data_IF_894827891495
#
_entry.id   IF_894827891495
#
_cell.length_a   1.000
_cell.length_b   1.000
_cell.length_c   1.000
_cell.angle_alpha   90.00
_cell.angle_beta   90.00
_cell.angle_gamma   90.00
#
_symmetry.space_group_name_H-M   'P 1'
#
loop_
_entity.id
_entity.type
_entity.pdbx_description
1 polymer ?
#
# COMPACT_ATOMS: atom_id res chain seq x y z
N UNK A 1 -0.82 13.48 4.52
CA UNK A 1 -0.83 12.55 5.10
C UNK A 1 -0.16 12.08 6.61
N UNK A 2 0.95 12.46 6.59
CA UNK A 2 1.49 12.53 8.19
C UNK A 2 1.46 14.18 9.23
N UNK A 3 0.58 14.67 8.78
CA UNK A 3 0.42 16.44 9.42
C UNK A 3 0.23 16.10 10.90
N UNK A 4 0.55 16.91 11.60
CA UNK A 4 0.26 16.62 13.18
C UNK A 4 1.09 15.11 13.96
N UNK A 5 1.85 14.66 12.92
CA UNK A 5 2.25 13.19 13.58
C UNK A 5 3.53 13.03 13.84
N UNK A 6 4.06 12.53 15.01
CA UNK A 6 5.49 12.73 15.54
C UNK A 6 5.62 11.37 15.40
N UNK A 7 6.80 11.32 14.33
CA UNK A 7 7.41 10.04 14.58
C UNK A 7 9.18 9.78 14.84
N UNK A 8 8.78 8.76 15.84
CA UNK A 8 10.65 8.99 16.43
C UNK A 8 11.55 7.60 15.84
N UNK A 9 12.36 8.21 14.97
CA UNK A 9 13.12 7.00 14.16
C UNK A 9 14.76 6.69 15.37
N UNK A 10 14.43 5.58 15.66
CA UNK A 10 15.98 4.74 16.29
C UNK A 10 16.92 4.73 15.33
N UNK A 11 18.48 4.96 15.49
CA UNK A 11 19.50 4.44 14.60
C UNK A 11 20.47 3.92 15.36
N UNK A 12 21.06 2.62 15.02
CA UNK A 12 21.59 1.49 15.33
C UNK A 12 22.94 1.55 14.79
N UNK A 13 24.03 0.70 15.32
CA UNK A 13 24.78 1.00 14.46
C UNK A 13 25.18 -0.04 13.34
N UNK A 14 24.63 0.13 12.22
CA UNK A 14 24.79 -1.01 11.27
C UNK A 14 25.36 0.19 9.78
N UNK A 15 26.34 -0.11 8.94
CA UNK A 15 26.24 0.22 7.66
C UNK A 15 24.90 0.44 6.97
N UNK A 16 24.19 -0.20 6.78
CA UNK A 16 22.39 0.38 6.82
C UNK A 16 22.02 1.86 7.07
N UNK A 17 22.49 2.07 8.14
CA UNK A 17 22.19 3.75 8.67
C UNK A 17 21.92 4.58 8.15
N UNK A 18 22.88 5.16 6.53
CA UNK A 18 22.55 6.02 5.31
C UNK A 18 21.07 5.66 5.25
N UNK A 19 20.39 4.80 4.76
CA UNK A 19 19.51 4.58 4.34
C UNK A 19 18.25 5.24 4.95
N UNK A 20 18.30 5.36 6.18
CA UNK A 20 17.33 5.59 7.57
C UNK A 20 17.14 7.58 7.09
N UNK A 21 18.84 8.40 6.77
CA UNK A 21 18.59 9.45 6.21
C UNK A 21 17.24 9.61 5.32
N UNK A 22 17.41 8.99 4.05
CA UNK A 22 16.54 9.20 3.13
C UNK A 22 14.94 8.93 3.22
N UNK A 23 14.69 8.07 4.65
CA UNK A 23 13.39 7.32 5.26
C UNK A 23 13.31 9.13 6.08
N UNK A 24 13.91 9.47 6.81
CA UNK A 24 13.47 11.01 7.23
C UNK A 24 13.24 11.85 6.63
N UNK A 25 13.74 12.19 5.51
CA UNK A 25 13.53 12.97 4.42
C UNK A 25 12.51 12.72 3.62
N UNK A 26 11.39 11.52 3.35
CA UNK A 26 10.97 11.31 3.10
C UNK A 26 9.52 11.68 4.06
N UNK A 27 9.32 11.43 5.28
CA UNK A 27 8.74 11.70 6.30
C UNK A 27 8.22 12.96 6.59
N UNK A 28 9.29 13.82 6.61
CA UNK A 28 9.59 15.40 6.53
C UNK A 28 8.79 15.78 5.50
N UNK A 29 8.60 15.32 4.09
CA UNK A 29 8.27 15.93 2.81
C UNK A 29 6.68 15.42 3.04
N UNK A 30 6.31 14.52 3.76
CA UNK A 30 5.22 13.94 4.15
C UNK A 30 4.63 14.74 5.19
N UNK A 31 4.77 15.73 6.15
CA UNK A 31 4.42 16.79 6.93
C UNK A 31 4.65 16.26 8.12
N UNK A 32 5.46 15.15 8.55
CA UNK A 32 5.56 14.15 9.92
C UNK A 32 6.67 15.16 10.93
N UNK A 33 6.75 15.53 12.29
CA UNK A 33 7.22 15.80 13.24
C UNK A 33 8.50 14.62 13.30
N UNK A 34 9.79 14.98 12.66
CA UNK A 34 10.79 13.44 13.00
C UNK A 34 11.94 13.61 14.00
N UNK A 35 11.82 13.18 14.83
CA UNK A 35 13.06 13.37 16.04
C UNK A 35 13.92 11.63 15.54
N UNK A 36 15.00 11.80 15.66
CA UNK A 36 16.00 10.83 16.00
C UNK A 36 16.97 10.79 16.91
N UNK A 37 16.83 9.11 17.21
CA UNK A 37 17.45 8.93 18.62
C UNK A 37 18.27 8.14 17.75
N UNK A 38 19.84 8.40 18.11
CA UNK A 38 21.15 7.42 17.79
C UNK A 38 21.68 6.81 18.68
N UNK A 39 22.03 5.36 18.87
CA UNK A 39 23.11 4.72 19.56
C UNK A 39 24.53 5.51 19.25
N UNK A 40 25.28 5.04 20.03
CA UNK A 40 26.55 5.71 20.49
C UNK A 40 27.59 4.79 18.81
N UNK A 41 26.99 3.70 18.42
CA UNK A 41 27.54 2.91 17.42
C UNK A 41 27.44 3.24 16.70
N UNK A 42 25.92 4.02 16.29
CA UNK A 42 25.21 4.66 14.82
C UNK A 42 26.22 5.98 14.40
N UNK A 43 26.88 6.17 15.36
CA UNK A 43 27.72 7.65 15.36
C UNK A 43 29.00 7.42 14.06
N UNK A 44 29.05 6.31 14.90
CA UNK A 44 30.55 5.81 13.81
C UNK A 44 30.07 5.67 12.13
N UNK A 45 28.66 5.45 11.69
CA UNK A 45 28.33 5.11 10.43
C UNK A 45 27.75 5.97 9.88
N UNK A 46 27.23 6.68 10.51
CA UNK A 46 26.48 8.55 10.03
C UNK A 46 26.36 9.58 11.11
N UNK A 47 26.32 10.85 11.00
CA UNK A 47 26.90 11.96 12.12
C UNK A 47 25.22 12.44 12.59
N UNK A 48 24.93 12.82 13.96
CA UNK A 48 23.84 13.23 14.32
C UNK A 48 23.62 14.57 13.21
N UNK A 49 24.73 15.39 12.98
CA UNK A 49 24.07 16.43 11.95
C UNK A 49 23.31 16.28 10.68
N UNK A 50 24.13 14.99 10.22
CA UNK A 50 23.15 14.60 9.10
C UNK A 50 21.50 14.69 9.02
N UNK A 51 20.93 13.91 10.22
CA UNK A 51 19.31 14.12 10.76
C UNK A 51 18.89 15.70 11.46
N UNK A 52 19.58 16.07 12.38
CA UNK A 52 19.55 17.21 12.30
C UNK A 52 19.04 18.15 11.65
N UNK A 53 19.93 18.54 10.44
CA UNK A 53 19.59 19.27 9.16
C UNK A 53 18.44 18.69 8.01
N UNK A 54 18.29 17.31 8.24
CA UNK A 54 17.12 16.69 7.49
C UNK A 54 15.68 16.52 8.61
N UNK A 55 15.99 17.18 9.70
CA UNK A 55 14.36 17.03 10.31
C UNK A 55 14.16 18.15 11.10
N UNK A 56 15.32 19.09 11.50
CA UNK A 56 15.33 20.99 11.73
C UNK A 56 14.79 20.19 13.61
N UNK A 57 15.10 19.04 14.01
CA UNK A 57 14.86 18.38 15.33
C UNK A 57 16.67 18.35 15.80
N UNK A 58 16.97 18.53 17.09
CA UNK A 58 18.00 17.79 17.64
C UNK A 58 18.08 16.30 17.78
N UNK A 59 18.86 15.70 17.29
CA UNK A 59 19.70 14.02 17.21
C UNK A 59 19.49 13.93 18.68
N UNK A 60 19.63 12.90 19.10
CA UNK A 60 19.72 12.63 20.66
C UNK A 60 20.20 11.21 20.39
N UNK A 61 22.11 11.20 21.15
CA UNK A 61 22.64 10.11 21.16
C UNK A 61 22.33 9.79 22.50
N UNK A 62 23.08 10.89 23.52
CA UNK A 62 23.36 10.27 24.88
C UNK A 62 22.06 10.59 25.55
N UNK A 63 21.65 9.71 26.75
CA UNK A 63 20.86 10.11 28.03
C UNK A 63 21.08 11.38 29.21
N UNK A 64 22.03 11.35 29.16
CA UNK A 64 22.54 12.24 29.91
C UNK A 64 23.36 13.96 29.45
N UNK A 65 22.80 14.32 28.27
CA UNK A 65 23.42 15.14 27.59
C UNK A 65 23.00 16.24 28.41
N UNK A 66 23.61 17.65 28.90
CA UNK A 66 23.17 18.49 29.76
C UNK A 66 22.79 19.83 28.84
N UNK A 67 23.14 19.64 28.00
CA UNK A 67 22.45 21.10 26.45
C UNK A 67 21.02 21.15 26.50
N UNK A 68 20.01 20.83 27.41
CA UNK A 68 18.99 21.22 27.09
C UNK A 68 17.65 21.73 28.61
N UNK A 69 16.80 22.13 27.83
CA UNK A 69 15.34 22.32 28.71
C UNK A 69 15.26 21.38 29.34
N UNK A 70 14.73 21.69 30.99
CA UNK A 70 14.70 21.11 31.94
C UNK A 70 13.93 19.74 31.89
N UNK A 71 13.43 19.12 30.70
CA UNK A 71 12.64 17.57 30.67
C UNK A 71 13.18 16.40 30.04
N UNK A 72 12.79 15.64 30.98
CA UNK A 72 13.22 14.33 30.70
C UNK A 72 13.13 13.79 29.69
N UNK A 73 13.97 14.09 28.44
CA UNK A 73 13.45 13.51 26.92
C UNK A 73 13.58 12.62 26.51
N UNK A 74 13.74 11.23 26.93
CA UNK A 74 13.19 9.96 26.88
C UNK A 74 11.58 9.82 27.42
N UNK A 75 11.53 10.41 28.48
CA UNK A 75 9.99 10.55 28.52
C UNK A 75 8.77 11.35 27.71
N UNK A 76 9.56 12.77 27.49
CA UNK A 76 8.69 13.62 26.58
C UNK A 76 8.32 13.00 24.95
N UNK A 77 9.57 12.10 24.48
CA UNK A 77 9.46 11.59 23.14
C UNK A 77 8.97 10.25 23.31
N UNK A 78 8.96 9.38 24.37
CA UNK A 78 7.96 8.30 24.42
C UNK A 78 6.61 8.72 24.75
N UNK A 79 6.31 9.74 25.06
CA UNK A 79 4.53 10.40 25.55
C UNK A 79 4.15 10.97 24.10
N UNK A 80 4.78 11.45 23.55
CA UNK A 80 4.79 12.29 22.53
C UNK A 80 4.33 11.77 20.54
N UNK A 81 5.71 10.30 21.12
CA UNK A 81 5.45 9.75 19.41
C UNK A 81 4.44 8.87 19.22
N UNK A 82 3.84 9.38 18.39
CA UNK A 82 3.23 8.43 17.70
C UNK A 82 3.43 7.00 17.28
N UNK A 83 4.46 7.08 16.75
CA UNK A 83 4.98 5.75 16.25
C UNK A 83 6.49 5.76 16.09
N UNK A 84 7.25 4.90 16.65
CA UNK A 84 8.63 4.66 16.52
C UNK A 84 9.06 3.14 15.12
N UNK A 85 10.34 3.62 14.81
CA UNK A 85 11.12 3.29 13.81
C UNK A 85 12.49 2.91 13.98
N UNK A 86 12.42 1.98 14.58
CA UNK A 86 14.16 1.82 14.73
C UNK A 86 14.89 0.92 13.43
N UNK A 87 15.50 1.76 12.52
CA UNK A 87 15.98 1.31 11.41
C UNK A 87 17.52 2.42 10.89
N UNK A 88 18.31 1.29 11.04
CA UNK A 88 18.25 0.06 10.94
C UNK A 88 18.50 -0.65 12.48
N UNK A 89 17.65 -2.02 12.49
CA UNK A 89 17.49 -2.56 13.80
C UNK A 89 18.74 -3.67 13.67
N UNK A 90 19.32 -3.86 14.96
CA UNK A 90 21.21 -4.24 15.18
C UNK A 90 20.72 -5.62 16.22
N UNK A 91 21.03 -6.82 16.23
CA UNK A 91 20.73 -7.93 16.62
C UNK A 91 21.08 -7.61 18.00
N UNK A 92 21.79 -5.96 18.42
CA UNK A 92 22.26 -5.73 19.30
C UNK A 92 20.97 -5.31 20.70
N UNK A 93 20.25 -4.39 19.59
CA UNK A 93 19.34 -3.59 20.22
C UNK A 93 17.76 -4.66 20.49
N UNK A 94 17.67 -5.55 19.63
CA UNK A 94 16.94 -6.34 19.24
C UNK A 94 16.90 -7.13 21.00
N UNK A 95 17.88 -7.85 20.72
CA UNK A 95 18.44 -8.61 22.37
C UNK A 95 18.39 -8.01 23.46
N UNK A 96 18.81 -6.28 23.66
CA UNK A 96 18.50 -5.58 25.00
C UNK A 96 16.89 -5.70 25.37
N UNK A 97 16.32 -4.90 24.31
CA UNK A 97 14.56 -4.63 24.23
C UNK A 97 13.93 -5.95 24.72
N UNK A 98 14.55 -7.38 23.65
CA UNK A 98 13.91 -8.49 24.79
C UNK A 98 14.35 -9.07 25.90
N UNK A 99 14.97 -8.44 26.37
CA UNK A 99 15.96 -8.35 27.72
C UNK A 99 15.46 -7.64 29.03
N UNK A 100 14.25 -6.47 28.19
CA UNK A 100 14.34 -5.20 29.32
C UNK A 100 15.28 -4.78 29.30
N UNK A 101 16.84 -4.59 28.62
CA UNK A 101 17.91 -3.62 29.03
C UNK A 101 17.66 -2.19 28.44
N UNK A 102 17.47 -0.99 29.50
CA UNK A 102 17.37 0.38 29.13
C UNK A 102 18.60 0.80 29.48
N UNK A 103 19.88 0.53 28.94
CA UNK A 103 21.10 1.06 29.27
C UNK A 103 21.43 2.39 28.50
N UNK A 104 20.67 2.88 27.27
CA UNK A 104 20.47 3.85 26.32
C UNK A 104 19.59 4.55 26.05
N UNK A 105 19.80 5.94 26.05
CA UNK A 105 18.53 6.68 25.62
C UNK A 105 17.72 5.87 24.87
N UNK A 106 17.67 5.27 23.44
CA UNK A 106 16.78 4.58 22.51
C UNK A 106 16.33 3.18 22.83
N UNK A 107 17.00 2.60 24.45
CA UNK A 107 16.48 1.14 24.54
C UNK A 107 15.37 1.95 25.75
N UNK A 108 15.48 2.89 26.38
CA UNK A 108 14.94 3.24 27.69
C UNK A 108 14.11 4.24 26.84
N UNK A 109 13.67 4.67 25.72
CA UNK A 109 12.57 5.51 24.97
C UNK A 109 11.37 4.51 24.89
N UNK A 110 11.92 3.23 23.86
CA UNK A 110 11.47 2.28 23.81
C UNK A 110 10.46 1.56 25.04
N UNK A 111 11.17 1.63 25.71
CA UNK A 111 10.39 0.91 27.13
C UNK A 111 9.54 1.91 27.82
N UNK A 112 9.58 2.96 27.73
CA UNK A 112 8.80 4.09 27.91
C UNK A 112 7.42 4.55 27.78
N UNK A 113 7.31 4.09 26.11
CA UNK A 113 6.27 4.81 24.94
C UNK A 113 5.16 3.48 24.95
N UNK A 114 4.19 3.84 24.49
CA UNK A 114 2.73 3.35 24.37
C UNK A 114 2.51 3.21 23.21
N UNK A 115 3.45 3.67 22.01
CA UNK A 115 2.95 3.90 20.63
C UNK A 115 3.90 2.58 20.34
N UNK A 116 2.98 2.43 18.97
CA UNK A 116 3.72 1.07 18.08
C UNK A 116 5.00 1.32 18.18
N UNK A 117 5.90 0.35 18.32
CA UNK A 117 6.98 -0.12 17.92
C UNK A 117 7.46 -0.61 16.54
N UNK A 118 8.04 -0.63 15.83
CA UNK A 118 8.60 -0.83 14.77
C UNK A 118 10.02 -1.19 14.46
N UNK A 119 10.83 -2.53 14.56
CA UNK A 119 12.14 -3.05 14.22
C UNK A 119 12.00 -3.31 12.84
N UNK A 120 13.22 -2.46 12.14
CA UNK A 120 13.78 -3.17 10.83
C UNK A 120 14.92 -3.48 10.93
N UNK A 121 15.18 -5.00 10.67
CA UNK A 121 16.78 -5.74 11.35
C UNK A 121 17.19 -5.73 9.78
N UNK A 122 18.70 -5.67 10.02
CA UNK A 122 19.80 -4.84 9.75
C UNK A 122 21.14 -6.10 10.09
N UNK A 123 21.57 -6.75 9.37
CA UNK A 123 22.37 -7.78 9.84
C UNK A 123 23.17 -9.14 9.01
N UNK A 124 24.44 -9.41 9.28
CA UNK A 124 24.72 -10.60 8.54
C UNK A 124 23.95 -11.88 8.46
N UNK A 125 23.87 -12.60 7.44
CA UNK A 125 22.72 -13.86 7.42
C UNK A 125 22.71 -14.81 8.91
N UNK A 126 24.27 -15.17 8.83
CA UNK A 126 24.47 -15.97 10.24
C UNK A 126 23.75 -15.56 11.40
N UNK A 127 24.20 -13.94 11.87
CA UNK A 127 23.21 -13.53 13.12
C UNK A 127 21.88 -13.47 12.71
N UNK A 128 21.28 -13.18 11.31
CA UNK A 128 19.91 -13.22 11.31
C UNK A 128 19.12 -14.62 11.49
N UNK A 129 19.90 -15.70 11.12
CA UNK A 129 19.43 -17.27 10.95
C UNK A 129 20.32 -17.98 12.93
N UNK A 130 20.58 -16.95 13.92
CA UNK A 130 20.52 -17.04 15.09
C UNK A 130 19.43 -17.77 16.14
N UNK A 131 19.50 -19.31 16.25
CA UNK A 131 18.58 -19.58 17.04
C UNK A 131 18.16 -18.07 18.24
N UNK A 132 19.05 -17.92 19.29
CA UNK A 132 18.91 -16.54 20.22
C UNK A 132 18.09 -15.53 19.41
N UNK A 133 18.66 -14.95 18.31
CA UNK A 133 18.00 -13.61 17.61
C UNK A 133 16.56 -14.22 17.35
N UNK A 134 15.99 -15.33 16.95
CA UNK A 134 14.61 -15.33 16.29
C UNK A 134 13.76 -15.77 17.45
N UNK A 135 14.57 -16.47 18.80
CA UNK A 135 13.86 -16.51 20.23
C UNK A 135 13.23 -14.93 20.04
N UNK A 136 14.51 -13.75 20.50
CA UNK A 136 13.95 -12.70 21.00
C UNK A 136 13.10 -11.87 20.17
N UNK A 137 13.06 -12.03 18.62
CA UNK A 137 12.24 -11.73 17.59
C UNK A 137 10.94 -12.31 18.20
N UNK A 138 10.66 -13.16 18.08
CA UNK A 138 9.07 -14.01 18.45
C UNK A 138 8.58 -13.42 19.79
N UNK A 139 9.67 -13.50 20.70
CA UNK A 139 9.32 -12.44 22.03
C UNK A 139 8.97 -11.85 21.86
N UNK A 140 9.54 -10.50 21.13
CA UNK A 140 9.31 -9.16 20.56
C UNK A 140 8.09 -9.24 19.88
N UNK A 141 7.64 -10.05 19.38
CA UNK A 141 6.29 -10.12 18.41
C UNK A 141 5.27 -10.59 19.35
N UNK A 142 5.55 -11.48 20.10
CA UNK A 142 4.36 -11.98 21.38
C UNK A 142 4.64 -10.82 22.29
N UNK A 143 5.10 -9.63 22.52
CA UNK A 143 4.60 -8.80 23.31
C UNK A 143 3.92 -7.13 22.42
N UNK A 144 3.86 -7.51 21.39
CA UNK A 144 3.03 -6.46 20.84
C UNK A 144 3.96 -5.39 19.78
N UNK A 145 5.40 -5.92 19.96
CA UNK A 145 6.04 -5.35 18.86
C UNK A 145 6.01 -5.48 17.14
N UNK A 146 5.98 -4.76 16.03
CA UNK A 146 5.96 -5.18 14.96
C UNK A 146 7.09 -5.29 14.47
N UNK A 147 8.16 -6.52 13.75
CA UNK A 147 9.15 -6.80 12.99
C UNK A 147 8.78 -6.51 11.32
N UNK A 148 9.54 -5.78 10.74
CA UNK A 148 9.63 -5.43 9.29
C UNK A 148 10.71 -6.61 8.76
N UNK A 149 10.53 -8.03 8.47
CA UNK A 149 10.83 -8.79 7.76
C UNK A 149 12.06 -8.18 7.14
N UNK A 150 13.32 -8.70 7.08
CA UNK A 150 14.19 -8.38 6.05
C UNK A 150 14.14 -8.99 4.85
N UNK A 151 15.18 -8.50 3.89
CA UNK A 151 14.86 -8.97 2.33
C UNK A 151 15.98 -10.02 2.50
N UNK A 152 16.14 -10.54 1.14
CA UNK A 152 17.05 -11.69 0.45
C UNK A 152 17.67 -10.84 -0.43
N UNK A 153 19.85 -10.55 -0.95
CA UNK A 153 20.10 -10.00 -1.16
C UNK A 153 21.24 -9.55 -0.82
N UNK A 154 22.30 -8.85 -1.83
CA UNK A 154 24.11 -8.97 -1.50
C UNK A 154 23.73 -7.94 -0.47
N UNK A 155 24.60 -8.44 0.61
CA UNK A 155 24.84 -7.87 1.73
C UNK A 155 26.50 -6.96 1.76
N UNK A 156 26.27 -6.37 2.93
CA UNK A 156 27.75 -5.16 2.61
C UNK A 156 29.08 -6.63 3.05
N UNK A 157 29.15 -7.61 3.44
CA UNK A 157 30.08 -8.16 3.54
C UNK A 157 30.77 -8.83 2.38
N UNK A 158 29.54 -8.81 1.41
CA UNK A 158 29.47 -9.92 -0.23
C UNK A 158 28.89 -10.61 -0.17
N UNK A 159 28.17 -11.47 0.81
CA UNK A 159 27.37 -12.80 1.03
C UNK A 159 26.14 -12.09 0.46
N UNK A 160 25.26 -13.33 -0.16
CA UNK A 160 23.92 -13.33 -0.62
C UNK A 160 23.01 -13.81 0.73
N UNK A 161 22.20 -13.69 1.05
CA UNK A 161 21.26 -14.07 2.15
C UNK A 161 20.19 -13.43 2.61
N UNK A 162 19.72 -14.06 3.63
CA UNK A 162 18.68 -12.95 4.49
C UNK A 162 19.63 -12.12 5.21
N UNK A 163 18.74 -10.93 5.76
CA UNK A 163 19.57 -9.65 6.87
C UNK A 163 19.58 -8.44 6.21
N UNK A 164 19.42 -8.42 4.91
CA UNK A 164 19.30 -6.64 4.58
C UNK A 164 17.74 -6.19 4.82
N UNK A 165 18.04 -4.73 5.09
CA UNK A 165 17.01 -4.24 5.91
C UNK A 165 16.42 -3.74 4.07
N UNK A 166 14.51 -3.71 4.83
CA UNK A 166 14.15 -3.42 3.35
C UNK A 166 14.52 -2.11 2.73
N UNK A 167 14.05 -1.79 1.91
CA UNK A 167 13.68 0.07 1.36
C UNK A 167 13.20 0.95 1.76
N UNK A 168 13.64 1.91 1.48
CA UNK A 168 13.13 2.89 2.20
C UNK A 168 11.79 3.30 2.18
N UNK A 169 11.38 2.79 0.70
CA UNK A 169 9.70 3.20 0.33
C UNK A 169 8.89 2.35 1.49
N UNK A 170 9.37 0.76 1.41
CA UNK A 170 8.95 -0.38 2.15
C UNK A 170 8.46 0.11 3.73
N UNK A 171 10.09 0.50 4.20
CA UNK A 171 9.71 1.38 5.62
C UNK A 171 8.75 2.21 5.93
N UNK A 172 8.45 3.40 4.95
CA UNK A 172 7.83 4.10 4.70
C UNK A 172 6.20 3.57 4.40
N UNK A 173 5.84 2.69 3.81
CA UNK A 173 4.64 2.32 3.43
C UNK A 173 4.01 1.52 4.81
N UNK A 174 5.00 0.47 6.16
CA UNK A 174 4.77 0.57 7.23
C UNK A 174 4.75 1.35 8.20
N UNK A 175 5.18 2.58 8.03
CA UNK A 175 4.39 3.68 8.83
C UNK A 175 3.35 4.09 8.23
N UNK A 176 3.04 4.31 7.51
CA UNK A 176 2.06 4.82 6.95
C UNK A 176 0.75 3.89 6.54
N UNK A 177 0.88 2.45 6.92
CA UNK A 177 0.37 1.72 7.57
C UNK A 177 -0.90 1.69 8.73
N UNK A 178 0.50 2.43 9.80
CA UNK A 178 0.32 2.82 11.30
C UNK A 178 -0.89 3.99 11.05
N UNK A 179 -0.19 5.08 10.69
CA UNK A 179 -0.40 6.35 11.13
C UNK A 179 -1.56 7.17 10.09
N UNK A 180 -1.41 6.91 9.11
CA UNK A 180 -1.67 7.74 7.86
C UNK A 180 -3.27 7.93 7.50
N UNK A 181 -3.99 7.09 7.85
CA UNK A 181 -5.50 7.08 8.26
C UNK A 181 -6.31 6.75 9.66
N UNK A 182 -7.34 7.18 9.98
CA UNK A 182 -8.11 6.50 10.99
C UNK A 182 -8.51 5.55 10.51
N UNK A 183 -8.87 4.09 10.91
CA UNK A 183 -9.03 2.49 10.87
C UNK A 183 -10.51 2.77 10.83
N UNK A 184 -10.89 3.27 10.92
CA UNK A 184 -12.51 2.73 10.22
C UNK A 184 -13.52 2.27 9.18
N UNK A 185 -11.99 1.29 8.56
CA UNK A 185 -12.93 -0.37 7.87
C UNK A 185 -12.30 -0.76 8.48
N UNK A 186 -11.77 -0.89 9.94
CA UNK A 186 -11.14 -2.22 10.50
C UNK A 186 -12.04 -3.27 10.74
N UNK A 187 -11.59 -4.33 9.98
CA UNK A 187 -12.61 -5.69 10.23
C UNK A 187 -13.09 -6.15 8.91
N UNK A 188 -13.35 -4.93 7.95
CA UNK A 188 -14.06 -5.10 6.63
C UNK A 188 -13.13 -5.27 5.70
N UNK A 189 -13.42 -6.63 4.79
CA UNK A 189 -12.77 -7.30 3.78
C UNK A 189 -13.59 -6.62 2.23
N UNK A 190 -12.56 -6.56 1.51
CA UNK A 190 -12.79 -5.32 0.52
C UNK A 190 -11.84 -6.11 -0.44
N UNK A 191 -12.50 -6.80 -1.81
CA UNK A 191 -12.17 -6.93 -3.00
C UNK A 191 -12.41 -5.62 -4.24
N UNK A 192 -11.27 -5.49 -4.39
CA UNK A 192 -10.98 -4.53 -5.71
C UNK A 192 -10.38 -5.25 -7.00
N UNK A 193 -10.82 -4.78 -8.28
CA UNK A 193 -10.29 -4.69 -9.50
C UNK A 193 -9.51 -3.86 -10.39
N UNK A 194 -8.49 -4.36 -10.81
CA UNK A 194 -7.99 -3.19 -11.34
C UNK A 194 -6.73 -3.64 -12.79
N UNK A 195 -6.57 -2.39 -13.65
CA UNK A 195 -5.67 -2.67 -14.72
C UNK A 195 -6.71 -3.47 -15.56
N UNK A 196 -5.82 -3.62 -16.57
CA UNK A 196 -6.59 -4.15 -18.10
C UNK A 196 -6.88 -5.81 -17.91
N UNK A 197 -7.80 -6.38 -19.16
CA UNK A 197 -7.38 -7.19 -19.27
C UNK A 197 -6.58 -7.52 -20.91
N UNK A 198 -6.27 -8.85 -21.02
CA UNK A 198 -5.42 -9.32 -22.05
C UNK A 198 -6.28 -10.60 -22.61
N UNK A 199 -6.87 -10.06 -24.28
CA UNK A 199 -7.24 -11.31 -24.63
C UNK A 199 -6.56 -11.73 -26.09
N UNK A 200 -5.96 -12.75 -25.69
CA UNK A 200 -5.00 -13.35 -26.38
C UNK A 200 -5.88 -13.70 -27.67
N UNK A 201 -4.95 -13.37 -29.12
CA UNK A 201 -5.43 -13.64 -30.45
C UNK A 201 -4.50 -14.79 -30.82
N UNK A 202 -2.95 -15.30 -30.35
CA UNK A 202 -1.92 -16.21 -30.63
C UNK A 202 -0.53 -15.75 -29.65
N UNK A 203 -0.05 -16.92 -29.06
CA UNK A 203 0.80 -16.58 -28.26
C UNK A 203 1.64 -15.20 -28.10
N UNK A 204 1.62 -14.63 -28.96
CA UNK A 204 2.46 -13.13 -28.79
C UNK A 204 1.85 -11.88 -28.53
N UNK A 205 0.48 -12.45 -29.31
CA UNK A 205 -0.81 -11.17 -29.84
C UNK A 205 -1.33 -11.06 -29.00
N UNK A 206 -2.45 -9.82 -28.34
CA UNK A 206 -3.67 -9.82 -27.58
C UNK A 206 -4.65 -8.59 -27.77
N UNK A 207 -5.90 -8.64 -27.59
CA UNK A 207 -6.37 -7.75 -27.31
C UNK A 207 -6.33 -6.62 -25.67
N UNK A 208 -6.14 -5.06 -25.78
CA UNK A 208 -6.31 -4.70 -24.51
C UNK A 208 -7.08 -3.29 -24.29
N UNK A 209 -7.27 -3.09 -23.37
CA UNK A 209 -7.26 -1.68 -22.89
C UNK A 209 -6.53 -0.78 -22.49
N UNK A 210 -6.42 0.61 -22.64
CA UNK A 210 -5.10 1.57 -22.35
C UNK A 210 -5.15 1.55 -20.75
N UNK A 211 -6.26 0.82 -19.58
CA UNK A 211 -5.85 0.75 -18.63
C UNK A 211 -4.85 0.89 -17.64
N UNK A 212 -3.88 1.66 -17.18
CA UNK A 212 -3.06 1.56 -16.28
C UNK A 212 -3.27 0.98 -15.33
N UNK A 213 -4.16 0.80 -14.65
CA UNK A 213 -4.67 0.13 -13.45
C UNK A 213 -4.54 1.01 -11.67
N UNK A 214 -3.92 2.16 -12.19
CA UNK A 214 -3.56 3.32 -11.17
C UNK A 214 -4.68 3.81 -10.42
N UNK A 215 -5.97 3.77 -10.60
CA UNK A 215 -7.28 4.22 -9.56
C UNK A 215 -7.68 2.95 -8.94
N UNK A 216 -7.59 1.52 -9.49
CA UNK A 216 -7.79 0.29 -8.59
C UNK A 216 -6.70 0.25 -7.75
N UNK A 217 -5.66 0.29 -7.91
CA UNK A 217 -4.24 0.29 -7.10
C UNK A 217 -4.66 1.83 -6.08
N UNK A 218 -5.17 3.11 -6.10
CA UNK A 218 -4.90 3.95 -5.18
C UNK A 218 -6.21 3.53 -4.36
N UNK A 219 -7.14 2.88 -4.93
CA UNK A 219 -8.43 2.56 -3.91
C UNK A 219 -8.17 1.52 -2.94
N UNK A 220 -7.11 0.57 -3.15
CA UNK A 220 -6.86 -0.75 -2.80
C UNK A 220 -5.90 -0.26 -1.82
N UNK A 221 -5.05 0.63 -2.13
CA UNK A 221 -3.95 1.53 -1.19
C UNK A 221 -4.87 2.13 -0.06
N UNK A 222 -5.98 3.00 -0.39
CA UNK A 222 -6.63 4.00 0.89
C UNK A 222 -7.27 2.60 1.32
N UNK A 223 -8.11 2.14 0.97
CA UNK A 223 -8.60 1.13 2.19
C UNK A 223 -7.82 0.01 2.82
N UNK A 224 -6.92 -0.59 2.29
CA UNK A 224 -5.24 -0.84 3.11
C UNK A 224 -4.93 0.09 4.63
N UNK A 225 -4.94 1.53 4.52
CA UNK A 225 -4.48 2.52 5.06
C UNK A 225 -5.93 2.70 6.16
N UNK A 226 -6.95 2.48 5.58
CA UNK A 226 -8.03 2.84 6.53
C UNK A 226 -8.24 1.65 6.92
N UNK A 227 -7.85 0.53 7.17
CA UNK A 227 -7.64 -0.86 7.89
C UNK A 227 -8.43 -2.14 7.66
N UNK A 228 -8.48 -2.17 6.12
CA UNK A 228 -9.66 -3.26 5.64
C UNK A 228 -8.62 -4.34 5.30
N UNK A 229 -8.93 -5.20 5.13
CA UNK A 229 -8.16 -6.38 4.51
C UNK A 229 -8.68 -6.55 3.09
N UNK A 230 -7.89 -6.42 2.29
CA UNK A 230 -7.75 -6.14 0.94
C UNK A 230 -7.10 -7.44 -0.11
N UNK A 231 -8.19 -7.42 -1.08
CA UNK A 231 -7.72 -8.50 -2.29
C UNK A 231 -7.63 -7.74 -3.67
N UNK A 232 -7.01 -7.53 -4.13
CA UNK A 232 -6.80 -7.32 -5.42
C UNK A 232 -6.37 -7.91 -6.03
N UNK A 233 -7.43 -8.45 -6.70
CA UNK A 233 -7.48 -8.72 -8.45
C UNK A 233 -6.93 -8.00 -9.58
N UNK A 234 -5.90 -8.29 -10.04
CA UNK A 234 -5.09 -7.28 -11.08
C UNK A 234 -5.00 -7.88 -12.33
N UNK A 235 -5.11 -7.53 -13.54
CA UNK A 235 -4.88 -7.22 -15.36
C UNK A 235 -3.59 -7.21 -14.91
N UNK A 236 -2.40 -7.46 -16.51
CA UNK A 236 -1.25 -7.31 -16.04
C UNK A 236 -0.85 -5.25 -16.18
N UNK A 237 -0.15 -5.15 -15.33
CA UNK A 237 0.50 -3.67 -14.77
C UNK A 237 1.39 -3.70 -14.25
N UNK A 238 2.30 -2.86 -14.67
CA UNK A 238 3.87 -2.60 -13.87
C UNK A 238 3.79 -1.59 -12.26
N UNK A 239 2.79 -1.57 -12.02
CA UNK A 239 2.39 -0.99 -10.72
C UNK A 239 2.74 -2.11 -9.39
N UNK A 240 3.55 -2.04 -8.61
CA UNK A 240 3.74 -3.15 -7.71
C UNK A 240 2.05 -2.73 -6.16
N UNK A 241 1.68 -3.51 -5.63
CA UNK A 241 0.65 -3.32 -4.97
C UNK A 241 1.32 -2.40 -3.35
N UNK A 242 0.76 -1.64 -2.54
CA UNK A 242 1.32 -1.28 -1.90
C UNK A 242 1.23 -2.07 -0.44
N UNK A 243 2.07 -2.43 0.76
CA UNK A 243 2.16 -3.45 1.86
C UNK A 243 0.73 -3.50 2.41
N UNK A 244 0.70 -4.81 2.75
CA UNK A 244 -0.99 -5.25 3.17
C UNK A 244 -1.53 -5.65 2.12
N UNK A 245 -1.66 -5.84 1.24
CA UNK A 245 -2.29 -5.90 -0.27
C UNK A 245 -2.33 -7.14 -0.22
N UNK A 246 -3.37 -8.15 -0.53
CA UNK A 246 -3.17 -9.61 -1.25
C UNK A 246 -3.62 -9.23 -2.47
N UNK A 247 -2.71 -9.53 -3.36
CA UNK A 247 -2.87 -9.43 -4.59
C UNK A 247 -2.90 -10.92 -5.78
N UNK A 248 -4.16 -10.81 -6.58
CA UNK A 248 -4.30 -11.80 -7.14
C UNK A 248 -4.29 -11.50 -8.79
N UNK A 249 -3.12 -12.40 -9.41
CA UNK A 249 -2.30 -11.56 -10.96
C UNK A 249 -3.51 -12.56 -11.80
N UNK A 250 -4.00 -12.02 -12.79
CA UNK A 250 -4.82 -12.42 -13.85
C UNK A 250 -4.86 -12.20 -15.02
N UNK A 251 -4.84 -12.54 -16.28
CA UNK A 251 -4.75 -12.03 -17.76
C UNK A 251 -5.79 -11.97 -18.46
N UNK A 252 -6.69 -12.40 -18.46
CA UNK A 252 -7.77 -12.34 -19.43
C UNK A 252 -9.32 -12.21 -18.80
N UNK A 253 -10.17 -11.52 -19.57
CA UNK A 253 -11.82 -11.25 -18.69
C UNK A 253 -12.20 -12.77 -18.24
N UNK A 254 -11.61 -14.10 -18.18
CA UNK A 254 -12.02 -15.26 -18.27
C UNK A 254 -11.53 -15.65 -16.69
N UNK A 255 -10.27 -15.46 -16.40
CA UNK A 255 -9.64 -15.68 -15.34
C UNK A 255 -10.23 -14.49 -14.19
N UNK A 256 -10.29 -13.21 -14.87
CA UNK A 256 -10.78 -12.35 -13.96
C UNK A 256 -11.75 -12.33 -13.10
N UNK A 257 -13.13 -13.18 -14.09
CA UNK A 257 -14.13 -13.58 -13.52
C UNK A 257 -14.13 -14.22 -12.74
N UNK A 258 -13.13 -15.45 -13.00
CA UNK A 258 -13.30 -16.97 -11.74
C UNK A 258 -12.82 -16.33 -10.85
N UNK A 259 -11.08 -15.53 -10.79
CA UNK A 259 -11.06 -14.84 -9.40
C UNK A 259 -11.77 -14.28 -8.61
N UNK A 260 -12.85 -13.45 -9.35
CA UNK A 260 -13.70 -12.56 -8.52
C UNK A 260 -14.81 -13.01 -7.97
N UNK A 261 -15.65 -14.18 -8.71
CA UNK A 261 -16.94 -14.56 -7.95
C UNK A 261 -16.79 -15.73 -7.17
N UNK A 262 -15.29 -16.65 -7.17
CA UNK A 262 -15.23 -17.31 -6.24
C UNK A 262 -14.89 -16.86 -4.65
N UNK A 263 -14.31 -15.80 -5.13
CA UNK A 263 -14.40 -14.40 -3.77
C UNK A 263 -15.11 -13.72 -3.14
N UNK A 264 -16.10 -13.49 -3.69
CA UNK A 264 -17.01 -12.53 -3.38
C UNK A 264 -17.94 -13.00 -2.27
N UNK A 265 -18.71 -14.13 -2.29
CA UNK A 265 -18.89 -14.24 -0.81
C UNK A 265 -18.66 -13.82 0.32
N UNK A 266 -17.76 -13.68 0.37
CA UNK A 266 -16.91 -13.26 2.08
C UNK A 266 -16.31 -12.17 1.69
N UNK A 267 -16.79 -11.26 1.28
CA UNK A 267 -16.76 -9.82 0.73
C UNK A 267 -17.83 -8.83 1.74
N UNK A 268 -17.44 -8.24 2.10
CA UNK A 268 -18.41 -6.84 2.68
C UNK A 268 -18.52 -5.70 1.95
N UNK A 269 -17.09 -5.81 0.54
CA UNK A 269 -17.48 -4.39 -0.14
C UNK A 269 -17.05 -5.46 -1.44
N UNK A 270 -17.05 -5.07 -2.59
CA UNK A 270 -16.80 -4.73 -4.29
C UNK A 270 -16.31 -4.02 -4.99
N UNK A 271 -15.42 -3.61 -5.50
CA UNK A 271 -15.10 -2.12 -6.21
C UNK A 271 -14.08 -2.80 -7.40
N UNK A 272 -15.20 -2.76 -8.70
CA UNK A 272 -15.00 -3.23 -9.69
C UNK A 272 -13.90 -1.83 -10.49
N UNK A 273 -13.06 -1.82 -10.62
CA UNK A 273 -12.27 -0.85 -11.08
C UNK A 273 -10.84 -1.30 -12.23
N UNK A 274 -11.53 -2.55 -12.64
CA UNK A 274 -10.75 -2.59 -13.85
C UNK A 274 -11.46 -2.62 -15.71
N UNK A 275 -10.48 -2.42 -16.15
CA UNK A 275 -10.77 -2.42 -17.75
C UNK A 275 -10.82 -3.67 -18.29
N UNK A 276 -12.01 -4.69 -18.39
CA UNK A 276 -12.17 -5.99 -18.74
C UNK A 276 -12.79 -5.63 -19.87
N UNK A 277 -11.72 -6.40 -21.02
CA UNK A 277 -12.74 -6.36 -21.88
C UNK A 277 -13.69 -6.99 -22.22
N UNK A 278 -15.02 -6.63 -23.29
CA UNK A 278 -16.21 -6.75 -23.78
C UNK A 278 -16.04 -7.89 -24.56
N UNK A 279 -15.46 -8.07 -25.29
CA UNK A 279 -14.77 -8.96 -26.50
C UNK A 279 -13.91 -9.64 -26.18
N UNK A 280 -13.63 -11.21 -26.75
CA UNK A 280 -12.86 -11.85 -26.61
C UNK A 280 -12.32 -12.53 -28.16
N UNK A 281 -11.21 -13.05 -28.53
CA UNK A 281 -10.70 -13.52 -29.61
C UNK A 281 -11.73 -14.97 -29.73
N UNK A 282 -13.02 -15.42 -30.54
CA UNK A 282 -13.44 -16.52 -30.47
C UNK A 282 -12.76 -17.98 -30.97
N UNK A 283 -11.35 -17.85 -31.51
CA UNK A 283 -10.30 -19.07 -31.22
C UNK A 283 -9.21 -18.33 -31.01
N UNK A 284 -8.56 -18.56 -30.26
CA UNK A 284 -6.96 -18.53 -30.36
C UNK A 284 -6.13 -19.30 -30.64
N UNK A 285 -5.46 -18.87 -31.82
CA UNK A 285 -4.56 -19.79 -32.53
C UNK A 285 -3.06 -20.28 -31.69
N UNK A 286 -2.94 -21.60 -31.88
CA UNK A 286 -1.88 -22.04 -30.56
C UNK A 286 -0.69 -21.73 -31.28
N UNK A 287 -0.27 -20.95 -32.07
CA UNK A 287 0.41 -21.04 -32.96
C UNK A 287 0.65 -19.72 -33.58
N UNK A 288 1.83 -18.78 -33.56
CA UNK A 288 2.07 -16.91 -33.99
C UNK A 288 1.19 -16.98 -35.85
N UNK A 289 0.07 -16.38 -35.34
CA UNK A 289 -0.47 -16.19 -36.70
C UNK A 289 0.41 -15.51 -37.79
N UNK A 290 1.07 -16.10 -39.18
CA UNK A 290 2.07 -15.73 -39.66
C UNK A 290 1.63 -14.49 -40.87
N UNK A 291 2.22 -13.20 -40.93
CA UNK A 291 1.35 -12.35 -41.91
C UNK A 291 1.56 -12.97 -43.51
N UNK A 292 0.37 -13.10 -44.26
CA UNK A 292 -0.99 -13.58 -45.46
C UNK A 292 -0.51 -12.29 -46.29
N UNK A 293 -1.00 -12.58 -47.17
CA UNK A 293 -1.18 -10.88 -48.44
C UNK A 293 -2.53 -11.25 -48.11
N UNK A 294 -2.85 -10.06 -48.21
CA UNK A 294 -4.41 -9.58 -47.30
C UNK A 294 -4.47 -9.33 -46.26
N UNK A 295 -5.79 -8.72 -45.88
CA UNK A 295 -6.13 -8.32 -44.87
C UNK A 295 -6.63 -9.71 -43.57
N UNK A 296 -6.62 -9.58 -42.77
CA UNK A 296 -6.33 -10.26 -41.17
C UNK A 296 -8.03 -10.02 -40.39
N UNK A 297 -8.99 -10.75 -40.53
CA UNK A 297 -9.90 -10.61 -39.48
C UNK A 297 -9.89 -11.74 -38.47
N UNK A 298 -10.84 -11.02 -37.38
CA UNK A 298 -10.33 -12.14 -36.22
C UNK A 298 -11.96 -11.43 -35.95
N UNK A 299 -12.66 -12.88 -35.77
CA UNK A 299 -14.30 -13.58 -35.41
C UNK A 299 -13.76 -12.95 -33.17
N UNK A 300 -14.53 -12.45 -33.09
CA UNK A 300 -14.77 -12.00 -31.21
C UNK A 300 -15.56 -12.95 -30.93
N UNK A 301 -15.83 -13.31 -29.63
CA UNK A 301 -17.04 -13.74 -28.55
C UNK A 301 -17.05 -12.71 -27.60
N UNK A 302 -18.18 -12.37 -26.87
CA UNK A 302 -18.91 -11.73 -25.93
C UNK A 302 -18.19 -12.75 -24.63
N UNK A 303 -17.45 -11.82 -23.71
CA UNK A 303 -16.70 -12.08 -22.14
C UNK A 303 -17.71 -12.16 -21.50
N UNK A 304 -18.01 -12.31 -20.26
CA UNK A 304 -18.66 -12.42 -19.21
C UNK A 304 -18.48 -11.16 -18.09
N UNK A 305 -20.27 -10.56 -18.28
CA UNK A 305 -20.04 -9.56 -17.45
C UNK A 305 -19.97 -9.77 -15.68
N UNK A 306 -19.04 -9.40 -15.37
CA UNK A 306 -18.54 -9.68 -13.60
C UNK A 306 -19.30 -8.65 -13.01
N UNK A 307 -19.80 -7.42 -13.36
CA UNK A 307 -20.55 -6.88 -12.82
C UNK A 307 -22.09 -6.72 -12.66
N UNK A 308 -22.42 -7.25 -13.80
CA UNK A 308 -24.18 -8.15 -13.84
C UNK A 308 -24.19 -9.17 -12.90
N UNK A 309 -23.18 -10.01 -12.89
CA UNK A 309 -23.05 -11.45 -12.37
C UNK A 309 -23.12 -11.64 -10.20
N UNK A 310 -21.94 -10.50 -10.12
CA UNK A 310 -21.82 -10.13 -9.10
C UNK A 310 -23.06 -9.30 -8.39
N UNK A 311 -24.31 -8.54 -8.91
CA UNK A 311 -25.34 -7.72 -8.30
C UNK A 311 -26.49 -9.11 -8.28
N UNK A 312 -26.32 -9.95 -9.54
CA UNK A 312 -27.58 -10.62 -9.34
C UNK A 312 -27.40 -11.83 -7.95
N UNK A 313 -26.06 -12.58 -7.51
CA UNK A 313 -25.27 -12.92 -6.54
C UNK A 313 -25.09 -12.56 -5.54
N UNK A 314 -24.66 -11.25 -5.19
CA UNK A 314 -24.50 -10.37 -4.03
C UNK A 314 -24.87 -10.97 -2.59
N UNK A 315 -24.68 -11.31 -1.41
CA UNK A 315 -25.35 -11.37 -0.21
C UNK A 315 -25.75 -9.91 0.28
N UNK A 316 -27.11 -10.30 1.40
CA UNK A 316 -27.38 -9.48 1.77
C UNK A 316 -26.82 -8.01 2.60
N UNK A 317 -26.43 -7.16 2.21
CA UNK A 317 -25.46 -6.05 3.16
C UNK A 317 -24.14 -6.31 2.67
N UNK A 318 -23.75 -6.49 1.10
CA UNK A 318 -22.66 -6.39 0.39
C UNK A 318 -22.86 -5.20 -0.39
N UNK A 319 -21.83 -4.42 -0.22
CA UNK A 319 -21.60 -3.19 -1.08
C UNK A 319 -21.07 -3.53 -2.63
N UNK A 320 -21.82 -3.46 -3.55
CA UNK A 320 -21.51 -3.44 -4.79
C UNK A 320 -21.20 -1.99 -5.55
N UNK A 321 -19.92 -1.91 -6.08
CA UNK A 321 -19.78 -0.70 -6.43
C UNK A 321 -18.73 -0.85 -8.09
N UNK A 322 -19.12 -0.26 -9.18
CA UNK A 322 -18.53 -0.72 -10.80
C UNK A 322 -17.55 1.31 -10.81
N UNK A 323 -17.51 1.03 -11.70
CA UNK A 323 -16.69 2.56 -12.26
C UNK A 323 -17.30 2.02 -13.95
N UNK A 324 -17.41 3.05 -14.04
CA UNK A 324 -17.85 3.51 -15.46
C UNK A 324 -17.26 4.68 -16.20
N UNK A 325 -16.75 4.33 -17.50
CA UNK A 325 -16.40 6.02 -18.67
C UNK A 325 -17.23 5.57 -19.58
N UNK A 326 -17.63 6.84 -19.87
CA UNK A 326 -18.40 7.28 -20.61
C UNK A 326 -17.60 8.71 -21.59
N UNK A 327 -18.38 8.70 -22.59
CA UNK A 327 -17.73 9.69 -23.82
C UNK A 327 -18.77 11.03 -23.74
N UNK A 328 -20.64 10.32 -23.62
CA UNK A 328 -21.87 11.47 -23.57
C UNK A 328 -22.86 10.46 -23.03
N UNK A 329 -23.82 11.71 -21.89
CA UNK A 329 -24.36 10.97 -21.29
C UNK A 329 -23.94 10.52 -20.43
N UNK A 330 -23.09 11.23 -19.47
CA UNK A 330 -21.97 10.49 -18.18
C UNK A 330 -23.28 10.48 -17.33
N UNK A 331 -24.47 10.82 -16.88
CA UNK A 331 -25.05 10.27 -15.94
C UNK A 331 -26.11 9.53 -16.25
N UNK A 332 -27.08 9.47 -17.20
CA UNK A 332 -27.89 8.74 -18.07
C UNK A 332 -28.01 7.08 -17.91
N UNK A 333 -26.39 7.28 -18.53
CA UNK A 333 -26.27 5.64 -19.22
C UNK A 333 -25.09 5.05 -17.83
N UNK A 334 -24.76 6.04 -16.40
CA UNK A 334 -24.21 5.20 -15.66
C UNK A 334 -25.54 5.14 -14.62
N UNK A 335 -26.52 5.76 -14.65
CA UNK A 335 -27.94 5.35 -13.55
C UNK A 335 -28.17 3.91 -14.25
N UNK A 336 -28.39 3.89 -15.50
CA UNK A 336 -29.01 2.83 -16.36
C UNK A 336 -28.12 1.67 -15.89
N UNK A 337 -27.01 1.67 -16.07
CA UNK A 337 -25.89 0.90 -15.23
C UNK A 337 -26.25 0.27 -13.90
N UNK A 338 -25.94 1.38 -13.19
CA UNK A 338 -26.39 1.27 -11.59
C UNK A 338 -27.64 0.34 -11.59
N UNK A 339 -29.12 0.67 -12.09
CA UNK A 339 -29.85 -0.40 -12.21
C UNK A 339 -30.00 -1.99 -12.82
N UNK A 340 -29.37 -1.81 -14.02
CA UNK A 340 -29.30 -2.68 -14.76
C UNK A 340 -28.17 -3.72 -13.95
N UNK A 341 -27.16 -3.38 -13.10
CA UNK A 341 -26.01 -4.17 -12.88
C UNK A 341 -26.42 -4.82 -11.24
N UNK A 342 -27.58 -4.12 -10.68
CA UNK A 342 -27.82 -4.02 -9.90
C UNK A 342 -26.69 -3.70 -8.45
N UNK A 343 -25.89 -2.43 -8.88
CA UNK A 343 -24.96 -1.94 -7.87
C UNK A 343 -25.41 -0.62 -7.30
N UNK A 344 -24.54 -0.81 -5.63
CA UNK A 344 -25.01 0.17 -4.93
C UNK A 344 -24.42 1.57 -5.62
N UNK A 345 -23.21 1.67 -6.01
CA UNK A 345 -22.80 2.85 -6.77
C UNK A 345 -22.71 2.79 -7.70
N UNK A 346 -22.30 3.44 -8.77
CA UNK A 346 -21.42 4.15 -10.10
C UNK A 346 -19.97 5.30 -9.76
N UNK A 347 -18.73 5.23 -10.16
CA UNK A 347 -17.89 6.12 -10.22
C UNK A 347 -17.93 6.04 -11.81
N UNK A 348 -18.28 7.41 -12.06
CA UNK A 348 -18.40 7.73 -13.61
C UNK A 348 -17.15 8.30 -13.82
N UNK A 349 -16.55 8.18 -14.48
CA UNK A 349 -15.29 9.32 -15.20
C UNK A 349 -15.64 9.97 -16.73
N UNK A 350 -15.35 10.94 -16.98
CA UNK A 350 -15.78 11.61 -18.27
C UNK A 350 -14.51 11.39 -18.88
N UNK A 351 -14.47 11.36 -20.25
CA UNK A 351 -13.33 11.13 -21.16
C UNK A 351 -12.60 12.45 -21.55
N UNK A 352 -13.82 13.26 -21.85
CA UNK A 352 -14.03 14.77 -22.38
C UNK A 352 -13.33 15.81 -21.79
N UNK A 353 -12.70 15.58 -20.58
CA UNK A 353 -11.87 16.53 -19.99
C UNK A 353 -10.63 16.43 -19.70
N UNK A 354 -9.76 17.66 -19.73
CA UNK A 354 -8.74 17.83 -20.04
C UNK A 354 -7.95 17.26 -18.26
N UNK A 355 -6.65 16.00 -18.24
CA UNK A 355 -6.29 16.21 -16.71
C UNK A 355 -7.22 14.65 -16.32
N UNK A 356 -8.02 13.94 -17.12
CA UNK A 356 -8.70 13.10 -16.58
C UNK A 356 -8.40 11.46 -17.37
N UNK A 357 -8.31 10.55 -16.63
CA UNK A 357 -8.32 9.22 -17.41
C UNK A 357 -7.30 8.54 -17.19
N UNK A 358 -6.58 7.19 -18.46
CA UNK A 358 -6.07 6.09 -17.91
C UNK A 358 -4.56 6.45 -17.26
N UNK A 359 -3.83 7.17 -18.15
CA UNK A 359 -2.03 7.87 -17.85
C UNK A 359 -2.42 8.79 -16.94
N UNK A 360 -3.16 9.99 -16.24
CA UNK A 360 -2.77 10.70 -15.88
C UNK A 360 -2.84 10.20 -14.21
N UNK A 361 -2.28 11.21 -12.96
CA UNK A 361 -2.34 10.95 -11.42
C UNK A 361 -3.53 11.41 -10.91
N UNK A 362 -4.15 12.35 -11.50
CA UNK A 362 -5.65 13.16 -11.07
C UNK A 362 -6.45 12.39 -11.88
N UNK A 363 -7.55 12.53 -11.22
CA UNK A 363 -9.20 12.25 -11.36
C UNK A 363 -10.35 13.09 -11.08
N UNK A 364 -11.36 13.01 -11.97
CA UNK A 364 -12.66 13.63 -11.78
C UNK A 364 -14.20 12.86 -11.73
N UNK A 365 -14.23 12.30 -10.55
CA UNK A 365 -15.56 11.36 -10.61
C UNK A 365 -16.82 11.49 -9.94
N UNK A 366 -18.04 11.41 -11.06
CA UNK A 366 -19.52 11.20 -10.52
C UNK A 366 -19.67 10.72 -10.01
N UNK A 367 -20.22 10.17 -8.21
CA UNK A 367 -20.80 9.23 -7.77
C UNK A 367 -22.78 9.34 -8.01
N UNK A 368 -22.94 7.88 -8.62
CA UNK A 368 -24.09 8.01 -8.66
C UNK A 368 -24.61 6.71 -7.96
N UNK A 369 -25.98 7.05 -7.08
CA UNK A 369 -26.47 6.12 -6.63
C UNK A 369 -28.05 6.03 -6.29
N UNK A 370 -28.89 5.07 -6.29
CA UNK A 370 -30.63 5.12 -6.24
C UNK A 370 -30.99 6.91 -5.49
N UNK A 371 -30.19 7.13 -4.64
CA UNK A 371 -30.42 8.42 -3.81
C UNK A 371 -30.34 9.87 -4.33
N UNK A 372 -28.98 9.67 -5.12
CA UNK A 372 -28.86 11.09 -6.47
C UNK A 372 -27.56 10.65 -6.88
N UNK A 373 -27.05 11.59 -7.24
CA UNK A 373 -25.60 12.12 -7.98
C UNK A 373 -24.92 13.28 -7.04
N UNK A 374 -23.31 13.03 -7.06
CA UNK A 374 -22.60 13.70 -6.11
C UNK A 374 -21.50 13.76 -7.14
N UNK A 375 -20.85 14.67 -7.64
CA UNK A 375 -19.59 15.26 -8.39
C UNK A 375 -18.30 15.38 -7.41
N UNK A 376 -17.27 14.49 -7.07
CA UNK A 376 -16.28 14.64 -6.90
C UNK A 376 -15.27 15.92 -7.15
N UNK A 377 -14.50 16.84 -6.57
CA UNK A 377 -13.60 18.14 -7.13
C UNK A 377 -12.56 17.01 -8.13
N UNK A 378 -11.60 17.61 -8.66
CA UNK A 378 -10.71 17.50 -9.87
C UNK A 378 -9.51 17.35 -8.55
N UNK A 379 -8.79 16.37 -8.37
CA UNK A 379 -7.97 15.64 -6.94
C UNK A 379 -6.81 14.67 -7.75
N UNK A 380 -6.09 14.20 -7.00
CA UNK A 380 -5.20 13.13 -6.82
C UNK A 380 -6.54 12.05 -6.81
N UNK A 381 -5.58 10.66 -7.52
CA UNK A 381 -6.33 9.46 -7.50
C UNK A 381 -6.18 9.13 -6.05
N UNK A 382 -5.19 9.49 -4.89
CA UNK A 382 -5.39 8.63 -3.72
C UNK A 382 -6.29 9.53 -3.21
N UNK A 383 -6.60 10.84 -3.49
CA UNK A 383 -7.62 11.78 -2.57
C UNK A 383 -8.86 11.21 -3.30
N UNK A 384 -8.97 10.97 -4.35
CA UNK A 384 -10.32 10.51 -5.39
C UNK A 384 -11.17 9.37 -4.74
N UNK A 385 -9.83 8.05 -4.44
CA UNK A 385 -9.96 7.41 -3.91
C UNK A 385 -10.74 7.32 -2.09
N UNK A 386 -10.19 7.91 -1.65
CA UNK A 386 -10.41 8.08 -0.56
C UNK A 386 -11.91 8.75 -0.19
N UNK A 387 -12.41 10.05 -1.05
CA UNK A 387 -13.62 10.41 -1.01
C UNK A 387 -14.57 9.26 -1.45
N UNK A 388 -14.07 8.20 -2.49
CA UNK A 388 -15.02 7.00 -2.58
C UNK A 388 -15.41 6.14 -1.67
N UNK A 389 -14.35 5.83 -0.74
CA UNK A 389 -14.39 5.57 0.08
C UNK A 389 -15.11 5.58 1.41
N UNK A 390 -15.22 7.13 1.89
CA UNK A 390 -16.28 8.02 2.27
C UNK A 390 -17.34 7.74 2.34
N UNK A 391 -17.61 8.52 0.68
CA UNK A 391 -18.85 7.55 0.70
C UNK A 391 -19.68 6.43 0.90
N UNK A 392 -18.72 5.56 0.53
CA UNK A 392 -19.15 3.67 0.54
C UNK A 392 -20.03 3.87 2.59
N UNK A 393 -18.62 4.25 2.92
CA UNK A 393 -19.02 4.12 4.70
C UNK A 393 -20.70 4.53 5.01
N UNK A 394 -21.17 5.59 4.18
CA UNK A 394 -22.26 6.32 4.72
C UNK A 394 -23.52 5.57 3.58
N UNK A 395 -23.44 4.76 3.09
CA UNK A 395 -23.99 3.66 2.34
C UNK A 395 -24.86 2.57 3.48
#
# INVERSE_FOLDING_TARGET
>A
MLTGKTIVLGVTGSIAAYKTANLASMLVKLNADVHVIMTQNATQFITPMTFETLTNNKCIVDTFDRNFNYEVKHVSLAKRGDLFMVAPCTANVIGKVAGGICDDMLTTTIMATKAPVLFAPAMNTGMWENPILQDNLQKLKHYGYHIIEPVVGRLACGDTGSGKMPSEETLLEQILLHLAKEKDLKGKKILVSAGPTQEAIDPVRFISNHSSGKMGYAVAKMAVLRGAEVTLVSGPVSIQPFAGIKKVNVKSAQEMFEAITSRSAVQDIIIMCSAVADYTPAHVAEQKVKKKDGDLSIALKRTQDILAWLGEHKPKGQILVGFSMETEHLIENSREKLTKKHADLICANSIAEEKTGFAVDTNKVTLITQAGVRELPLCSKEETADLILDHITSL
#
